data_IF_214459425748
#
_entry.id   IF_214459425748
#
_cell.length_a   1.000
_cell.length_b   1.000
_cell.length_c   1.000
_cell.angle_alpha   90.00
_cell.angle_beta   90.00
_cell.angle_gamma   90.00
#
_symmetry.space_group_name_H-M   'P 1'
#
loop_
_entity.id
_entity.type
_entity.pdbx_description
1 polymer ?
#
# COMPACT_ATOMS: atom_id res chain seq x y z
N UNK A 1 -41.02 43.94 -1.96
CA UNK A 1 -39.55 43.19 -2.72
C UNK A 1 -39.89 42.07 -1.70
N UNK A 2 -39.88 41.10 -2.40
CA UNK A 2 -39.46 39.32 -2.09
C UNK A 2 -37.75 38.72 -2.16
N UNK A 3 -37.09 38.89 -1.00
CA UNK A 3 -35.56 38.82 -1.83
C UNK A 3 -35.96 37.07 -1.64
N UNK A 4 -35.41 36.57 -2.71
CA UNK A 4 -34.98 34.74 -3.32
C UNK A 4 -34.22 34.56 -2.45
N UNK A 5 -33.73 34.06 -1.36
CA UNK A 5 -32.80 33.13 -1.03
C UNK A 5 -32.69 31.89 -1.55
N UNK A 6 -31.57 31.93 -3.10
CA UNK A 6 -30.84 31.05 -3.63
C UNK A 6 -30.30 30.50 -2.35
N UNK A 7 -30.88 28.96 -1.48
CA UNK A 7 -30.08 28.24 -1.04
C UNK A 7 -29.14 27.22 -2.17
N UNK A 8 -27.47 27.72 -2.46
CA UNK A 8 -26.89 26.78 -2.91
C UNK A 8 -26.56 25.38 -2.65
N UNK A 9 -27.19 24.76 -2.29
CA UNK A 9 -26.75 22.92 -2.22
C UNK A 9 -25.51 22.97 -2.75
N UNK A 10 -24.65 23.39 -1.73
CA UNK A 10 -23.25 22.37 -2.23
C UNK A 10 -22.84 21.20 -1.58
N UNK A 11 -23.11 20.50 -3.07
CA UNK A 11 -23.22 19.02 -3.15
C UNK A 11 -21.57 18.36 -2.33
N UNK A 12 -21.91 18.06 -0.46
CA UNK A 12 -20.56 17.34 -0.33
C UNK A 12 -20.56 16.28 -1.32
N UNK A 13 -19.08 16.04 -2.00
CA UNK A 13 -19.28 15.08 -1.98
C UNK A 13 -18.63 14.24 -1.40
N UNK A 14 -19.25 12.79 -1.26
CA UNK A 14 -19.03 12.09 -0.32
C UNK A 14 -17.48 11.23 -0.55
N UNK A 15 -16.38 11.20 0.18
CA UNK A 15 -15.07 10.42 -0.10
C UNK A 15 -14.68 9.29 0.63
N UNK A 16 -14.18 8.17 0.70
CA UNK A 16 -14.62 7.09 1.23
C UNK A 16 -13.42 5.99 1.47
N UNK A 17 -13.44 4.97 2.50
CA UNK A 17 -11.78 3.78 2.91
C UNK A 17 -12.68 2.92 3.45
N UNK A 18 -11.40 2.42 3.74
CA UNK A 18 -11.14 1.10 4.17
C UNK A 18 -12.46 0.87 6.01
N UNK A 19 -12.72 -0.53 5.60
CA UNK A 19 -14.06 -0.81 6.89
C UNK A 19 -12.61 -1.01 8.18
N UNK A 20 -13.06 0.18 8.94
CA UNK A 20 -12.67 0.14 10.37
C UNK A 20 -13.56 -0.59 11.70
N UNK A 21 -12.69 -1.27 12.97
CA UNK A 21 -13.39 -1.61 13.79
C UNK A 21 -13.10 -0.74 14.64
N UNK A 22 -13.56 0.43 14.78
CA UNK A 22 -13.86 1.50 15.78
C UNK A 22 -15.20 1.16 16.60
N UNK A 23 -15.94 1.92 17.08
CA UNK A 23 -17.15 1.56 18.11
C UNK A 23 -18.34 2.08 17.07
N UNK A 24 -17.94 3.40 16.24
CA UNK A 24 -19.13 3.81 14.95
C UNK A 24 -18.56 3.29 13.61
N UNK A 25 -17.82 3.07 13.34
CA UNK A 25 -16.95 2.61 11.95
C UNK A 25 -17.33 4.13 11.63
N UNK A 26 -17.17 4.96 11.78
CA UNK A 26 -17.41 6.32 10.82
C UNK A 26 -16.36 7.17 11.45
N UNK A 27 -15.04 6.97 11.94
CA UNK A 27 -13.89 8.04 12.12
C UNK A 27 -12.86 7.63 11.47
N UNK A 28 -11.52 8.43 11.69
CA UNK A 28 -10.63 8.32 11.01
C UNK A 28 -10.97 8.64 9.53
N UNK A 29 -11.57 9.88 9.08
CA UNK A 29 -11.64 10.40 7.70
C UNK A 29 -10.94 11.52 7.09
N UNK A 30 -10.40 11.90 8.51
CA UNK A 30 -8.99 13.13 8.32
C UNK A 30 -7.87 12.39 8.41
N UNK A 31 -6.97 13.18 8.03
CA UNK A 31 -5.88 12.64 8.39
C UNK A 31 -5.11 12.48 10.04
N UNK A 32 -4.38 11.17 9.75
CA UNK A 32 -3.80 10.85 11.34
C UNK A 32 -3.05 11.45 11.98
N UNK A 33 -2.92 11.44 13.08
CA UNK A 33 -1.48 12.51 13.59
C UNK A 33 -0.39 12.25 13.46
N UNK A 34 -0.41 11.11 13.35
CA UNK A 34 1.09 10.72 12.45
C UNK A 34 1.19 10.19 11.16
N UNK A 35 1.14 11.58 10.60
CA UNK A 35 0.14 11.42 8.85
C UNK A 35 1.43 11.12 7.71
N UNK A 36 1.03 9.84 7.69
CA UNK A 36 2.05 8.88 6.86
C UNK A 36 2.04 9.14 4.89
N UNK A 37 1.33 10.25 4.74
CA UNK A 37 1.05 10.43 3.01
C UNK A 37 -0.49 10.59 3.11
N UNK A 38 -1.54 10.48 3.81
CA UNK A 38 -2.57 10.48 3.89
C UNK A 38 -3.19 11.96 2.88
N UNK A 39 -2.64 12.56 2.31
CA UNK A 39 -3.25 13.73 1.18
C UNK A 39 -2.69 12.87 -0.17
N UNK A 40 -1.42 11.87 -0.43
CA UNK A 40 -1.49 11.25 -1.39
C UNK A 40 -2.28 10.27 -1.82
N UNK A 41 -2.84 10.17 -1.23
CA UNK A 41 -4.18 9.04 -1.28
C UNK A 41 -5.64 9.78 -1.71
N UNK A 42 -5.94 9.16 -2.97
CA UNK A 42 -7.20 9.95 -4.02
C UNK A 42 -8.05 8.91 -4.55
N UNK A 43 -9.27 9.14 -4.70
CA UNK A 43 -10.61 8.25 -5.67
C UNK A 43 -10.08 7.68 -7.04
N UNK A 44 -9.89 7.33 -7.33
CA UNK A 44 -9.84 7.18 -8.50
C UNK A 44 -10.99 5.97 -9.53
N UNK A 45 -11.72 6.53 -9.97
CA UNK A 45 -12.91 6.03 -10.36
C UNK A 45 -13.60 5.43 -9.30
N UNK A 46 -14.02 4.18 -9.32
CA UNK A 46 -14.46 3.07 -8.80
C UNK A 46 -13.10 2.76 -7.77
N UNK A 47 -12.00 2.82 -7.88
CA UNK A 47 -11.07 2.28 -6.53
C UNK A 47 -10.26 3.73 -6.10
N UNK A 48 -9.09 2.84 -5.83
CA UNK A 48 -7.99 4.30 -5.18
C UNK A 48 -6.89 4.20 -6.11
N UNK A 49 -6.25 5.39 -5.67
CA UNK A 49 -4.75 5.59 -6.32
C UNK A 49 -3.62 6.17 -5.33
N UNK A 50 -2.52 6.63 -5.53
CA UNK A 50 -1.57 6.95 -4.57
C UNK A 50 -0.31 7.93 -5.62
N UNK A 51 -0.21 8.86 -4.78
CA UNK A 51 0.27 9.91 -6.04
C UNK A 51 1.62 10.24 -4.99
N UNK A 52 2.98 9.35 -6.05
CA UNK A 52 4.00 9.28 -5.80
C UNK A 52 5.11 10.33 -5.58
N UNK A 53 4.53 11.35 -6.38
CA UNK A 53 5.39 12.30 -6.52
C UNK A 53 5.90 12.48 -7.95
N UNK A 54 6.39 14.13 -8.67
CA UNK A 54 6.59 13.80 -10.08
C UNK A 54 5.55 13.96 -11.14
N UNK A 55 4.08 14.16 -10.38
CA UNK A 55 3.11 13.47 -11.27
C UNK A 55 3.09 12.17 -11.21
N UNK A 56 3.58 11.21 -10.86
CA UNK A 56 3.05 9.88 -11.05
C UNK A 56 2.16 9.35 -10.23
N UNK A 57 1.58 8.39 -10.49
CA UNK A 57 0.38 7.54 -9.51
C UNK A 57 0.67 6.16 -10.00
N UNK A 58 0.33 5.82 -8.82
CA UNK A 58 0.41 4.46 -8.92
C UNK A 58 -0.90 3.67 -7.76
N UNK A 59 -1.76 2.70 -9.02
CA UNK A 59 -2.88 1.95 -8.28
C UNK A 59 -2.63 0.77 -8.61
N UNK A 60 -3.79 -0.41 -8.18
CA UNK A 60 -3.92 -1.78 -9.30
C UNK A 60 -4.76 -1.53 -10.56
N UNK A 61 -3.77 -2.61 -11.00
CA UNK A 61 -4.24 -2.70 -12.73
C UNK A 61 -5.73 -3.07 -12.67
N UNK A 62 -6.23 -3.46 -12.51
CA UNK A 62 -7.64 -3.75 -12.76
C UNK A 62 -8.40 -2.46 -12.33
N UNK A 63 -8.41 -1.48 -11.53
CA UNK A 63 -8.66 0.28 -11.30
C UNK A 63 -8.32 1.04 -12.69
N UNK A 64 -6.94 0.93 -13.23
CA UNK A 64 -6.15 1.40 -14.34
C UNK A 64 -6.22 3.02 -14.09
N UNK A 65 -5.76 3.33 -15.04
CA UNK A 65 -5.44 4.88 -15.08
C UNK A 65 -6.71 5.65 -15.39
N UNK A 66 -6.50 6.67 -15.15
CA UNK A 66 -7.27 7.95 -15.53
C UNK A 66 -7.25 8.98 -14.30
N UNK A 67 -8.13 10.14 -14.45
CA UNK A 67 -8.64 11.32 -13.14
C UNK A 67 -8.44 10.96 -12.14
N UNK A 68 -7.80 11.17 -11.00
CA UNK A 68 -7.89 11.38 -9.32
C UNK A 68 -8.54 12.41 -8.86
N UNK A 69 -8.93 11.89 -7.88
CA UNK A 69 -9.46 13.36 -7.04
C UNK A 69 -8.39 13.58 -5.39
N UNK A 70 -7.67 14.03 -5.34
CA UNK A 70 -6.76 14.02 -4.03
C UNK A 70 -7.36 15.87 -3.77
N UNK A 71 -7.06 15.56 -2.38
CA UNK A 71 -7.63 16.92 -1.94
C UNK A 71 -8.96 17.55 -1.96
N UNK A 72 -9.86 16.99 -2.60
CA UNK A 72 -11.16 17.84 -3.31
C UNK A 72 -10.81 18.26 -4.58
N UNK A 73 -9.46 18.54 -4.85
CA UNK A 73 -9.23 18.45 -6.53
C UNK A 73 -8.61 17.50 -7.28
N UNK A 74 -9.72 17.63 -8.70
CA UNK A 74 -9.24 16.68 -9.78
C UNK A 74 -8.09 16.47 -10.34
N UNK A 75 -7.27 15.81 -10.98
CA UNK A 75 -6.34 16.04 -11.66
C UNK A 75 -6.25 14.98 -12.97
N UNK A 76 -6.26 15.58 -13.84
CA UNK A 76 -6.28 14.65 -15.49
C UNK A 76 -5.33 14.03 -15.52
N UNK A 77 -5.08 12.44 -15.97
CA UNK A 77 -4.19 11.75 -16.49
C UNK A 77 -3.82 12.17 -17.78
N UNK A 78 -2.39 11.95 -17.75
CA UNK A 78 -1.50 12.51 -19.12
C UNK A 78 -1.96 11.40 -20.35
N UNK A 79 -2.50 12.05 -21.81
CA UNK A 79 -2.50 10.31 -22.39
C UNK A 79 -1.52 9.78 -22.61
N UNK A 80 -1.49 8.43 -23.03
CA UNK A 80 -0.44 7.51 -23.66
C UNK A 80 0.92 7.55 -22.07
N UNK A 81 0.54 7.80 -20.99
CA UNK A 81 1.88 7.58 -20.28
C UNK A 81 1.52 6.15 -19.13
N UNK A 82 0.23 5.70 -19.70
CA UNK A 82 0.04 4.64 -18.48
C UNK A 82 0.55 3.56 -18.69
N UNK A 83 1.26 2.60 -17.79
CA UNK A 83 1.97 1.31 -17.89
C UNK A 83 1.70 0.35 -16.93
N UNK A 84 2.22 -0.93 -16.66
CA UNK A 84 1.29 -2.02 -16.10
C UNK A 84 2.48 -2.02 -15.38
N UNK A 85 3.12 -2.88 -14.22
CA UNK A 85 4.12 -3.26 -13.63
C UNK A 85 4.69 -4.81 -13.95
N UNK A 86 5.97 -5.23 -13.89
CA UNK A 86 5.90 -6.50 -14.19
C UNK A 86 6.80 -7.84 -12.92
N UNK A 87 6.63 -8.67 -13.19
CA UNK A 87 7.01 -9.60 -12.10
C UNK A 87 8.70 -10.35 -12.95
N UNK A 88 9.54 -8.84 -13.16
CA UNK A 88 10.89 -9.44 -13.52
C UNK A 88 11.83 -9.68 -12.65
N UNK A 89 12.05 -11.09 -13.52
CA UNK A 89 13.04 -11.85 -12.66
C UNK A 89 12.40 -12.93 -11.51
N UNK A 90 11.00 -13.29 -11.56
CA UNK A 90 9.97 -14.13 -10.91
C UNK A 90 10.25 -15.10 -11.62
N UNK A 91 10.42 -16.27 -11.68
CA UNK A 91 10.58 -17.77 -12.37
C UNK A 91 9.28 -18.43 -12.03
N UNK A 92 8.51 -18.29 -13.21
CA UNK A 92 7.15 -19.48 -13.04
C UNK A 92 6.21 -18.53 -12.25
N UNK A 93 5.93 -16.94 -12.84
CA UNK A 93 5.11 -16.15 -12.73
C UNK A 93 4.55 -15.50 -13.77
N UNK A 94 3.18 -14.99 -13.62
CA UNK A 94 2.97 -13.72 -15.00
C UNK A 94 3.82 -13.15 -15.51
N UNK A 95 4.35 -12.60 -16.82
CA UNK A 95 5.06 -11.47 -16.93
C UNK A 95 4.31 -10.01 -16.21
N UNK A 96 3.29 -9.65 -16.36
CA UNK A 96 2.78 -8.63 -15.67
C UNK A 96 2.10 -8.93 -14.10
N UNK A 97 1.70 -7.70 -13.46
CA UNK A 97 1.50 -7.87 -11.89
C UNK A 97 -0.16 -6.69 -11.78
N UNK A 98 -0.60 -7.08 -11.02
CA UNK A 98 -2.06 -5.79 -10.66
C UNK A 98 -1.39 -4.71 -10.14
N UNK A 99 -0.36 -4.52 -10.98
CA UNK A 99 0.24 -2.64 -10.43
C UNK A 99 -0.02 -1.94 -12.31
N UNK A 100 -0.12 -0.67 -11.70
CA UNK A 100 -0.68 -0.01 -12.76
C UNK A 100 -0.22 1.47 -12.56
N UNK A 101 1.08 2.24 -13.47
CA UNK A 101 1.58 3.58 -13.24
C UNK A 101 1.05 4.52 -14.24
N UNK A 102 0.54 5.80 -13.97
CA UNK A 102 0.29 6.75 -14.96
C UNK A 102 0.73 8.43 -14.72
N UNK A 103 0.69 9.02 -15.57
CA UNK A 103 1.43 10.80 -14.78
C UNK A 103 -0.21 11.46 -15.00
N UNK A 104 -0.20 12.02 -14.42
CA UNK A 104 -1.15 13.59 -14.47
C UNK A 104 -0.39 14.78 -15.21
N UNK A 105 -1.25 15.62 -15.85
CA UNK A 105 -1.12 16.50 -16.73
C UNK A 105 -0.61 17.47 -15.86
N UNK A 106 -0.79 17.97 -14.39
CA UNK A 106 -0.34 19.15 -13.29
C UNK A 106 0.26 18.72 -12.32
N UNK A 107 1.07 18.96 -12.08
CA UNK A 107 1.73 18.18 -10.50
C UNK A 107 0.64 18.62 -9.35
N UNK A 108 0.35 17.89 -8.42
CA UNK A 108 -0.21 17.96 -7.43
C UNK A 108 0.35 18.92 -6.24
N UNK A 109 1.82 19.43 -6.35
CA UNK A 109 2.68 19.71 -5.34
C UNK A 109 2.48 18.88 -3.94
N UNK A 110 2.35 18.30 -3.85
CA UNK A 110 2.17 16.99 -2.49
C UNK A 110 3.68 16.43 -2.64
N UNK A 111 3.80 16.32 -1.82
CA UNK A 111 5.35 15.58 -1.17
C UNK A 111 5.27 13.94 -1.50
N UNK A 112 7.03 14.18 -2.45
CA UNK A 112 6.79 12.50 -2.96
C UNK A 112 7.14 11.70 -1.55
N UNK A 113 6.29 10.58 -2.07
CA UNK A 113 6.45 9.17 -1.32
C UNK A 113 7.83 8.48 -0.96
N UNK A 114 8.01 7.93 0.14
CA UNK A 114 8.75 7.10 0.04
C UNK A 114 8.47 5.61 -0.22
N UNK A 115 9.09 4.80 -1.59
CA UNK A 115 9.07 3.73 -1.21
C UNK A 115 9.66 2.68 -0.08
N UNK A 116 8.85 1.63 0.32
CA UNK A 116 9.90 1.02 1.24
C UNK A 116 10.45 0.22 0.06
N UNK A 117 11.85 0.05 0.69
CA UNK A 117 13.16 -1.28 -0.16
C UNK A 117 13.54 -2.29 0.07
N UNK A 118 12.82 -3.03 0.94
CA UNK A 118 12.46 -3.94 2.03
C UNK A 118 11.32 -4.54 2.34
N UNK A 119 11.23 -5.77 2.13
CA UNK A 119 9.52 -6.46 2.95
C UNK A 119 9.04 -6.23 3.89
N UNK A 120 8.21 -5.59 4.62
CA UNK A 120 8.50 -4.95 5.83
C UNK A 120 8.38 -6.76 6.43
N UNK A 121 8.89 -7.01 7.87
CA UNK A 121 8.78 -8.42 8.52
C UNK A 121 6.89 -8.21 8.96
N UNK A 122 6.75 -9.50 9.45
CA UNK A 122 5.64 -10.64 10.12
C UNK A 122 5.38 -9.45 11.67
N UNK A 123 4.38 -9.09 11.63
CA UNK A 123 3.56 -8.26 12.81
C UNK A 123 4.66 -6.88 12.78
N UNK A 124 4.90 -6.48 11.80
CA UNK A 124 4.95 -5.00 11.69
C UNK A 124 3.88 -3.98 11.37
N UNK A 125 3.40 -2.99 12.04
CA UNK A 125 2.60 -2.02 12.67
C UNK A 125 2.62 -1.72 10.77
N UNK A 126 0.70 -1.60 10.39
CA UNK A 126 1.04 -0.81 9.47
C UNK A 126 -0.57 -0.09 9.08
N UNK A 127 -0.43 1.27 8.59
CA UNK A 127 -1.66 1.83 8.56
C UNK A 127 -1.83 2.22 6.91
N UNK A 128 -3.18 1.41 6.59
CA UNK A 128 -3.73 1.40 5.77
C UNK A 128 -4.94 2.26 5.28
N UNK A 129 -4.79 3.42 4.12
CA UNK A 129 -5.58 3.84 3.34
C UNK A 129 -6.52 3.89 2.39
N UNK A 130 -7.40 4.03 2.23
CA UNK A 130 -8.03 3.74 1.27
C UNK A 130 -9.61 4.49 1.02
N UNK A 131 -10.28 4.28 -0.25
CA UNK A 131 -11.89 4.84 -0.59
C UNK A 131 -13.09 3.69 -0.94
N UNK A 132 -12.90 2.81 -0.27
CA UNK A 132 -13.70 1.70 -0.22
C UNK A 132 -14.93 1.71 0.43
N UNK A 133 -16.04 1.03 0.73
CA UNK A 133 -17.10 0.80 1.12
C UNK A 133 -17.12 0.61 2.38
N UNK A 134 -17.99 2.01 3.18
CA UNK A 134 -18.56 1.88 4.00
C UNK A 134 -18.53 0.93 5.15
N UNK A 135 -18.30 0.70 6.54
CA UNK A 135 -19.03 -0.10 7.04
C UNK A 135 -20.78 0.06 7.45
N UNK A 136 -21.08 -0.89 7.69
CA UNK A 136 -22.70 -1.04 8.08
C UNK A 136 -22.98 -1.44 9.38
N UNK A 137 -24.08 -1.89 9.52
CA UNK A 137 -24.19 -2.98 10.71
C UNK A 137 -23.39 -4.23 10.94
N UNK A 138 -23.16 -4.48 12.99
CA UNK A 138 -22.38 -5.64 12.87
C UNK A 138 -23.38 -6.55 12.67
N UNK A 139 -22.53 -7.91 12.14
CA UNK A 139 -23.63 -8.86 11.74
C UNK A 139 -23.06 -10.00 12.19
N UNK A 140 -23.45 -11.27 12.67
CA UNK A 140 -23.09 -12.61 13.25
C UNK A 140 -23.19 -13.30 12.56
N UNK A 141 -22.69 -14.78 12.57
CA UNK A 141 -23.39 -16.28 11.59
C UNK A 141 -23.12 -17.14 12.49
N UNK A 142 -23.85 -18.32 12.56
CA UNK A 142 -23.24 -20.13 12.11
C UNK A 142 -23.30 -20.46 11.13
N UNK A 143 -21.99 -20.71 10.93
CA UNK A 143 -21.52 -21.44 9.57
C UNK A 143 -20.53 -22.75 9.74
N UNK A 144 -21.27 -23.19 8.84
CA UNK A 144 -21.17 -25.25 8.60
C UNK A 144 -20.50 -25.17 7.27
N UNK A 145 -19.22 -25.58 7.56
CA UNK A 145 -17.82 -26.15 6.93
C UNK A 145 -17.56 -27.29 6.16
N UNK A 146 -18.80 -28.27 6.33
CA UNK A 146 -18.63 -29.33 5.96
C UNK A 146 -19.29 -29.82 4.32
N UNK A 147 -19.60 -28.53 3.82
CA UNK A 147 -19.70 -28.44 2.78
C UNK A 147 -18.96 -27.15 2.05
N UNK A 148 -18.63 -27.24 0.46
CA UNK A 148 -18.11 -26.23 -0.10
C UNK A 148 -18.95 -25.53 -1.56
N UNK A 149 -19.48 -24.37 -1.41
CA UNK A 149 -19.21 -23.36 -0.52
C UNK A 149 -19.79 -23.78 1.14
N UNK A 150 -19.37 -22.62 2.05
CA UNK A 150 -19.51 -22.85 3.36
C UNK A 150 -21.39 -22.74 3.04
N UNK A 151 -22.02 -22.67 4.55
CA UNK A 151 -23.71 -22.61 4.14
C UNK A 151 -23.71 -21.77 5.90
N UNK A 152 -23.95 -20.45 5.20
CA UNK A 152 -23.74 -19.12 6.32
C UNK A 152 -25.10 -18.99 7.09
N UNK A 153 -25.67 -19.13 7.70
CA UNK A 153 -26.87 -18.96 8.59
C UNK A 153 -26.88 -17.43 9.57
N UNK A 154 -27.71 -16.38 9.45
CA UNK A 154 -27.63 -15.67 10.15
C UNK A 154 -28.28 -16.05 11.57
N UNK A 155 -27.23 -15.66 12.78
CA UNK A 155 -27.02 -15.94 13.77
C UNK A 155 -26.70 -15.06 15.14
N UNK A 156 -27.46 -14.72 15.82
CA UNK A 156 -27.40 -13.65 17.10
C UNK A 156 -26.67 -13.86 18.52
N UNK A 157 -27.16 -15.72 18.58
CA UNK A 157 -27.05 -16.21 20.15
C UNK A 157 -25.91 -17.18 20.44
N UNK A 158 -25.50 -18.24 19.53
CA UNK A 158 -24.01 -18.53 19.32
C UNK A 158 -23.66 -18.39 18.08
N UNK A 159 -22.95 -17.45 17.31
CA UNK A 159 -22.61 -17.28 16.72
C UNK A 159 -20.97 -18.18 16.35
N UNK A 160 -20.41 -18.84 15.88
CA UNK A 160 -19.28 -18.84 15.57
C UNK A 160 -18.45 -18.11 13.89
N UNK A 161 -18.87 -17.05 13.47
CA UNK A 161 -18.20 -15.90 12.43
C UNK A 161 -18.69 -14.75 13.07
N UNK A 162 -18.63 -13.78 12.82
CA UNK A 162 -18.99 -12.06 13.07
C UNK A 162 -18.13 -10.94 12.15
N UNK A 163 -18.73 -10.07 12.21
CA UNK A 163 -18.02 -9.00 11.71
C UNK A 163 -19.15 -7.66 10.85
N UNK A 164 -19.08 -7.23 9.84
CA UNK A 164 -19.85 -6.48 9.80
C UNK A 164 -20.77 -6.22 7.91
N UNK A 165 -21.51 -6.04 7.90
CA UNK A 165 -22.24 -5.55 6.22
C UNK A 165 -21.25 -4.14 5.95
N UNK A 166 -21.70 -3.96 4.97
CA UNK A 166 -21.05 -3.13 4.09
C UNK A 166 -22.40 -2.20 3.21
N UNK A 167 -21.59 -0.73 3.60
CA UNK A 167 -22.89 0.48 2.61
C UNK A 167 -22.30 0.46 1.38
N UNK A 168 -23.24 1.30 0.39
CA UNK A 168 -23.05 1.59 -0.77
C UNK A 168 -22.48 2.88 -0.94
N UNK A 169 -22.53 3.55 0.61
CA UNK A 169 -21.88 4.79 0.41
C UNK A 169 -20.07 4.31 0.31
N UNK A 170 -19.40 5.30 0.46
CA UNK A 170 -17.81 5.27 0.95
C UNK A 170 -17.41 6.46 1.22
N UNK A 171 -16.40 6.53 2.18
CA UNK A 171 -15.58 7.76 3.00
C UNK A 171 -14.22 7.37 2.99
N UNK A 172 -13.21 8.13 2.25
CA UNK A 172 -11.91 7.99 2.83
C UNK A 172 -11.66 7.94 4.06
N UNK A 173 -11.23 6.14 4.24
CA UNK A 173 -10.85 6.40 5.52
C UNK A 173 -8.58 6.17 5.72
N UNK A 174 -8.68 5.78 7.12
CA UNK A 174 -7.54 5.12 7.25
C UNK A 174 -8.04 4.24 8.74
N UNK A 175 -6.70 3.32 8.45
CA UNK A 175 -7.11 2.02 9.52
C UNK A 175 -5.91 1.76 9.80
N UNK A 176 -5.43 1.16 11.00
CA UNK A 176 -4.37 -0.20 11.43
C UNK A 176 -4.35 -1.27 11.37
N UNK A 177 -3.23 -2.19 10.76
CA UNK A 177 -3.00 -3.77 10.69
C UNK A 177 -1.90 -3.94 10.99
N UNK A 178 -1.73 -5.47 11.23
CA UNK A 178 0.46 -5.85 11.10
C UNK A 178 -0.07 -7.06 10.19
N UNK A 179 1.32 -6.96 9.62
CA UNK A 179 1.41 -7.93 8.90
C UNK A 179 1.34 -9.50 9.00
N UNK A 180 0.32 -9.92 8.27
CA UNK A 180 0.17 -11.33 8.82
C UNK A 180 0.81 -12.59 8.32
N UNK A 181 1.19 -12.29 6.65
CA UNK A 181 1.34 -12.78 6.09
C UNK A 181 3.01 -12.22 4.61
N UNK A 182 3.23 -12.45 3.99
CA UNK A 182 4.32 -12.47 3.14
C UNK A 182 4.40 -13.57 1.40
N UNK A 183 4.24 -13.57 0.49
CA UNK A 183 4.97 -14.02 -0.42
C UNK A 183 3.94 -14.41 -1.95
N UNK A 184 4.21 -15.20 -2.79
CA UNK A 184 3.14 -14.87 -3.88
C UNK A 184 1.85 -15.61 -3.72
N UNK A 185 1.15 -14.44 -4.38
CA UNK A 185 -0.26 -15.25 -4.57
C UNK A 185 -0.96 -14.58 -6.06
N UNK A 186 -1.93 -15.51 -6.76
CA UNK A 186 -2.56 -14.83 -7.52
C UNK A 186 -3.59 -13.65 -7.49
N UNK A 187 -3.99 -13.18 -8.02
CA UNK A 187 -4.46 -12.31 -8.02
C UNK A 187 -5.21 -12.14 -9.29
N UNK A 188 -6.52 -12.84 -9.48
CA UNK A 188 -7.29 -12.51 -10.90
C UNK A 188 -6.28 -13.36 -11.55
N UNK A 189 -6.17 -12.59 -12.87
CA UNK A 189 -5.09 -13.70 -14.01
C UNK A 189 -3.30 -13.19 -13.43
N UNK A 190 -3.33 -12.58 -12.51
CA UNK A 190 -1.88 -11.90 -12.17
C UNK A 190 -0.97 -12.43 -11.44
N UNK A 191 -0.26 -12.92 -11.32
CA UNK A 191 0.72 -13.02 -9.99
C UNK A 191 1.19 -11.67 -9.19
N UNK A 192 1.34 -11.64 -8.20
CA UNK A 192 2.04 -10.77 -7.31
C UNK A 192 2.86 -11.19 -6.28
N UNK A 193 3.87 -10.67 -5.58
CA UNK A 193 4.50 -10.91 -4.14
C UNK A 193 3.92 -9.86 -3.66
N UNK A 194 3.45 -10.19 -2.45
CA UNK A 194 2.23 -10.06 -1.95
C UNK A 194 2.69 -9.90 -0.20
N UNK A 195 1.62 -8.71 0.77
CA UNK A 195 1.75 -8.73 2.03
C UNK A 195 -0.04 -8.87 2.29
N UNK A 196 0.34 -9.61 3.34
CA UNK A 196 -1.10 -10.13 3.63
C UNK A 196 -1.87 -9.30 5.50
N UNK A 197 -2.83 -8.80 5.41
CA UNK A 197 -2.91 -8.35 6.96
C UNK A 197 -4.28 -8.78 7.00
N UNK A 198 -4.66 -9.85 9.12
CA UNK A 198 -5.98 -10.37 8.88
C UNK A 198 -6.95 -8.91 9.49
N UNK A 199 -8.07 -8.93 9.15
CA UNK A 199 -9.08 -8.36 9.74
C UNK A 199 -9.84 -9.28 10.84
N UNK A 200 -8.56 -9.23 12.48
CA UNK A 200 -9.80 -9.59 13.64
C UNK A 200 -10.05 -8.63 14.73
N UNK A 201 -10.43 -9.31 15.57
CA UNK A 201 -10.98 -8.13 16.42
C UNK A 201 -10.35 -8.14 17.91
N UNK A 202 -9.09 -8.21 17.98
CA UNK A 202 -7.91 -8.75 18.92
C UNK A 202 -7.03 -7.39 19.03
N UNK A 203 -5.95 -6.92 18.12
CA UNK A 203 -5.36 -5.90 17.56
C UNK A 203 -5.62 -4.70 17.94
N UNK A 204 -6.35 -3.60 17.43
CA UNK A 204 -6.77 -2.64 18.29
C UNK A 204 -7.76 -1.71 17.74
N UNK A 205 -8.60 -0.71 18.39
CA UNK A 205 -9.62 -0.37 17.83
C UNK A 205 -10.01 0.18 16.58
N UNK A 206 -8.48 0.66 15.76
CA UNK A 206 -8.87 1.00 14.43
C UNK A 206 -8.30 -0.31 13.51
N UNK A 207 -8.49 -0.96 13.88
CA UNK A 207 -7.85 -2.32 12.93
C UNK A 207 -8.84 -2.25 11.46
N UNK A 208 -8.49 -2.51 10.60
CA UNK A 208 -8.52 -2.25 9.27
C UNK A 208 -8.51 -3.51 8.34
N UNK A 209 -10.23 -3.63 7.44
CA UNK A 209 -9.86 -4.42 6.17
C UNK A 209 -10.35 -3.09 5.34
N UNK A 210 -9.50 -4.03 3.95
CA UNK A 210 -9.86 -3.19 2.34
C UNK A 210 -11.38 -3.87 2.20
N UNK A 211 -12.37 -2.97 1.60
CA UNK A 211 -13.53 -3.47 0.81
C UNK A 211 -13.31 -3.02 -0.60
N UNK A 212 -14.34 -3.17 -1.28
CA UNK A 212 -14.77 -3.00 -2.76
C UNK A 212 -14.47 -1.80 -2.85
N UNK A 213 -13.53 -0.94 -3.55
CA UNK A 213 -13.02 0.44 -4.02
C UNK A 213 -11.60 0.68 -3.04
N UNK A 214 -11.41 0.15 -2.38
CA UNK A 214 -10.00 0.22 -1.54
C UNK A 214 -8.63 -0.23 -2.34
N UNK A 215 -9.50 -1.34 -4.04
CA UNK A 215 -8.29 -1.71 -4.50
C UNK A 215 -7.44 -0.31 -4.98
N UNK A 216 -5.86 -0.53 -5.40
CA UNK A 216 -5.08 0.88 -5.41
C UNK A 216 -4.72 1.62 -4.42
N UNK A 217 -5.47 1.12 -3.16
CA UNK A 217 -5.00 2.59 -1.75
C UNK A 217 -3.67 1.98 -1.18
N UNK A 218 -3.26 2.99 -0.69
CA UNK A 218 -1.81 2.61 0.02
C UNK A 218 -1.88 1.72 1.27
N UNK A 219 -0.85 0.71 1.45
CA UNK A 219 -0.36 0.45 3.20
C UNK A 219 0.92 1.25 3.37
N UNK A 220 1.36 1.85 4.36
CA UNK A 220 2.09 2.48 4.95
C UNK A 220 2.92 1.59 6.09
N UNK A 221 4.66 1.77 6.21
CA UNK A 221 5.22 1.18 7.37
C UNK A 221 5.80 2.42 8.15
N UNK A 222 6.18 2.23 8.90
CA UNK A 222 7.23 3.25 9.61
C UNK A 222 8.54 2.70 10.52
N UNK A 223 9.52 3.19 9.64
CA UNK A 223 10.82 2.58 9.60
C UNK A 223 11.88 4.12 10.49
N UNK A 224 12.02 3.44 11.80
CA UNK A 224 12.44 4.78 12.80
C UNK A 224 11.37 5.63 12.97
N UNK A 225 11.75 7.17 12.46
CA UNK A 225 10.32 8.24 12.10
C UNK A 225 10.06 8.56 10.74
N UNK A 226 10.69 7.43 9.96
CA UNK A 226 9.79 7.65 8.59
C UNK A 226 9.23 6.95 8.40
N UNK A 227 7.83 7.34 7.30
CA UNK A 227 7.04 6.86 6.89
C UNK A 227 7.50 6.54 5.48
N UNK A 228 7.35 4.57 4.79
CA UNK A 228 7.21 4.33 3.63
C UNK A 228 5.86 4.14 3.13
N UNK A 229 5.87 3.86 1.76
CA UNK A 229 4.91 3.15 1.16
C UNK A 229 5.04 1.49 0.58
N UNK A 230 4.61 0.77 1.62
CA UNK A 230 5.37 -0.29 1.36
C UNK A 230 4.04 -1.71 0.34
N UNK A 231 2.51 -0.91 0.34
CA UNK A 231 2.09 -1.98 -0.42
C UNK A 231 0.80 -1.07 -1.00
N UNK A 232 0.18 -1.63 -2.24
CA UNK A 232 -0.61 -1.34 -2.87
C UNK A 232 -1.91 -2.36 -2.68
N UNK A 233 -2.96 -1.93 -2.12
CA UNK A 233 -4.05 -2.76 -2.01
C UNK A 233 -4.90 -3.40 -2.81
N UNK A 234 -5.18 -5.10 -3.26
CA UNK A 234 -5.28 -5.42 -4.45
C UNK A 234 -6.67 -5.98 -4.57
N UNK A 235 -6.72 -7.20 -3.68
CA UNK A 235 -7.81 -7.80 -2.75
C UNK A 235 -8.22 -7.58 -1.75
N UNK A 236 -9.65 -8.74 -1.47
CA UNK A 236 -9.76 -9.09 -0.09
C UNK A 236 -10.02 -10.42 -0.40
N UNK A 237 -9.22 -11.39 0.01
CA UNK A 237 -10.06 -12.78 1.03
C UNK A 237 -10.80 -12.89 1.96
N UNK A 238 -11.79 -13.89 1.45
CA UNK A 238 -13.02 -14.14 2.08
C UNK A 238 -13.25 -15.56 2.24
N UNK A 239 -14.21 -15.96 2.78
CA UNK A 239 -14.62 -17.26 3.22
C UNK A 239 -15.23 -17.98 2.02
N UNK A 240 -15.16 -18.99 1.98
CA UNK A 240 -16.07 -20.11 0.64
C UNK A 240 -17.70 -19.35 0.90
N UNK A 241 -18.44 -18.93 0.67
CA UNK A 241 -20.11 -18.85 0.61
C UNK A 241 -19.94 -17.81 1.50
N UNK A 242 -19.21 -17.09 1.63
CA UNK A 242 -19.53 -15.92 2.69
C UNK A 242 -20.25 -15.01 2.21
N UNK A 243 -21.39 -14.74 2.78
CA UNK A 243 -22.67 -13.44 2.45
C UNK A 243 -22.00 -12.04 1.75
N UNK A 244 -22.36 -11.89 0.11
CA UNK A 244 -21.97 -10.89 -0.57
C UNK A 244 -21.95 -9.69 0.40
N UNK A 245 -21.48 -8.49 0.20
CA UNK A 245 -21.55 -6.98 0.80
C UNK A 245 -21.12 -7.49 2.48
N UNK A 246 -20.19 -7.98 3.14
CA UNK A 246 -19.90 -8.22 4.25
C UNK A 246 -18.42 -8.46 4.07
N UNK A 247 -17.78 -8.10 5.53
CA UNK A 247 -16.20 -7.55 6.20
C UNK A 247 -16.42 -8.47 7.15
N UNK A 248 -16.06 -10.06 7.20
CA UNK A 248 -16.08 -10.84 8.43
C UNK A 248 -14.69 -10.72 8.92
N UNK A 249 -14.11 -10.92 10.18
CA UNK A 249 -13.21 -11.50 11.22
C UNK A 249 -12.65 -12.65 10.70
N UNK A 250 -11.24 -12.57 10.53
CA UNK A 250 -10.21 -12.89 9.68
C UNK A 250 -10.50 -13.57 8.23
N UNK A 251 -11.15 -12.09 7.59
CA UNK A 251 -10.83 -12.18 6.24
C UNK A 251 -9.57 -11.08 5.99
N UNK A 252 -8.58 -11.23 5.06
CA UNK A 252 -7.12 -10.66 4.76
C UNK A 252 -7.51 -9.27 3.64
N UNK A 253 -6.65 -8.93 3.99
CA UNK A 253 -6.59 -7.36 2.85
C UNK A 253 -5.04 -7.96 2.36
N UNK A 254 -5.00 -8.24 0.95
CA UNK A 254 -4.19 -8.32 0.04
C UNK A 254 -3.25 -7.43 -0.85
N UNK A 255 -2.19 -7.22 -0.28
CA UNK A 255 -2.05 -6.10 -1.01
C UNK A 255 -0.37 -6.24 -1.88
N UNK A 256 0.20 -5.68 -3.11
CA UNK A 256 1.63 -6.06 -3.74
C UNK A 256 2.54 -5.71 -2.56
N UNK A 257 3.79 -6.37 -2.03
CA UNK A 257 5.12 -5.51 -1.61
C UNK A 257 5.92 -5.26 -2.48
N UNK A 258 5.62 -3.87 -2.36
CA UNK A 258 6.35 -2.38 -3.21
C UNK A 258 7.86 -2.56 -2.97
N UNK A 259 8.41 -3.50 -2.09
CA UNK A 259 9.72 -4.01 -2.35
C UNK A 259 10.23 -4.64 -2.99
N UNK A 260 9.37 -5.68 -3.65
CA UNK A 260 10.00 -6.14 -5.04
C UNK A 260 10.15 -5.20 -5.87
N UNK A 261 8.92 -4.45 -6.88
CA UNK A 261 8.61 -3.49 -7.40
C UNK A 261 9.19 -1.96 -6.96
N UNK A 262 9.98 -2.03 -6.36
CA UNK A 262 11.05 -0.24 -5.79
C UNK A 262 11.57 -0.41 -6.98
N UNK A 263 12.58 -0.96 -8.07
CA UNK A 263 13.50 -0.90 -9.16
C UNK A 263 12.71 -0.43 -10.24
N UNK A 264 11.64 -0.49 -10.63
CA UNK A 264 10.63 -0.24 -11.77
C UNK A 264 10.16 0.89 -11.05
N UNK A 265 9.70 1.36 -10.16
CA UNK A 265 8.79 2.70 -9.91
C UNK A 265 9.80 3.88 -9.35
N UNK A 266 11.39 3.85 -9.13
CA UNK A 266 11.88 4.65 -8.92
C UNK A 266 12.66 5.33 -10.23
N UNK A 267 13.12 4.43 -11.21
CA UNK A 267 13.61 4.38 -12.57
C UNK A 267 12.76 5.86 -13.15
N UNK A 268 10.96 5.80 -12.26
CA UNK A 268 10.56 7.05 -13.04
C UNK A 268 9.73 7.64 -12.10
N UNK A 269 10.02 7.55 -11.00
CA UNK A 269 9.72 8.74 -9.74
C UNK A 269 10.97 8.60 -8.74
N UNK A 270 12.15 9.14 -9.35
CA UNK A 270 13.39 9.53 -8.06
C UNK A 270 12.85 9.94 -7.22
N UNK A 271 13.07 9.47 -6.21
CA UNK A 271 13.53 10.01 -4.69
C UNK A 271 13.89 11.23 -4.50
N UNK A 272 13.16 11.81 -3.60
CA UNK A 272 13.85 13.26 -3.35
C UNK A 272 15.52 13.95 -2.93
N UNK A 273 16.08 12.64 -2.39
CA UNK A 273 17.25 12.06 -1.40
C UNK A 273 17.93 11.89 -2.85
N UNK A 274 17.64 11.17 -3.68
CA UNK A 274 18.36 10.87 -5.21
C UNK A 274 18.61 11.74 -6.00
N UNK A 275 17.72 12.95 -6.09
CA UNK A 275 18.26 14.03 -6.91
C UNK A 275 19.55 15.34 -6.05
N UNK A 276 19.26 15.17 -4.88
CA UNK A 276 20.17 16.23 -3.89
C UNK A 276 21.61 15.25 -3.91
N UNK A 277 21.16 13.98 -3.66
CA UNK A 277 23.34 13.08 -3.69
C UNK A 277 23.60 13.15 -5.54
N UNK A 278 22.63 13.35 -6.26
CA UNK A 278 23.37 13.53 -7.62
C UNK A 278 23.82 14.63 -7.79
N UNK A 279 22.77 16.18 -7.36
CA UNK A 279 23.66 17.50 -7.29
C UNK A 279 24.70 16.96 -6.51
N UNK A 280 24.60 16.89 -5.25
CA UNK A 280 25.91 16.97 -4.28
C UNK A 280 27.35 16.24 -4.86
N UNK A 281 27.24 14.46 -5.74
CA UNK A 281 28.19 13.96 -6.28
C UNK A 281 28.51 15.02 -7.28
N UNK A 282 27.78 15.70 -8.20
CA UNK A 282 28.05 16.27 -9.14
C UNK A 282 29.24 17.86 -8.88
N UNK A 283 28.72 18.86 -7.89
CA UNK A 283 29.13 19.50 -7.49
C UNK A 283 30.41 19.27 -7.01
N UNK A 284 30.74 18.09 -6.37
CA UNK A 284 31.63 17.61 -5.58
C UNK A 284 33.19 17.01 -6.78
N UNK A 285 32.47 16.54 -7.59
CA UNK A 285 33.17 15.93 -8.88
C UNK A 285 33.87 17.17 -9.67
N UNK A 286 32.72 18.37 -10.21
CA UNK A 286 33.30 19.37 -10.51
C UNK A 286 34.46 20.55 -9.37
N UNK A 287 34.07 20.32 -8.15
CA UNK A 287 35.14 20.79 -7.72
C UNK A 287 36.43 20.28 -7.47
N UNK A 288 36.27 18.97 -7.12
CA UNK A 288 37.42 18.10 -7.14
C UNK A 288 38.59 17.95 -8.42
N UNK A 289 37.40 18.59 -9.68
CA UNK A 289 38.48 18.76 -10.81
C UNK A 289 38.88 20.14 -11.19
N UNK A 290 38.68 20.99 -10.35
CA UNK A 290 38.78 22.45 -10.15
C UNK A 290 40.61 22.84 -9.28
N UNK A 291 40.07 21.67 -8.02
CA UNK A 291 41.51 21.32 -7.68
C UNK A 291 42.49 20.82 -8.10
N UNK A 292 42.34 19.93 -8.59
CA UNK A 292 43.66 18.89 -9.67
C UNK A 292 44.60 20.16 -10.40
N UNK A 293 44.07 21.39 -10.65
CA UNK A 293 44.68 22.40 -11.66
C UNK A 293 45.49 23.22 -10.86
N UNK A 294 45.42 22.99 -9.89
CA UNK A 294 46.50 24.26 -9.14
C UNK A 294 47.23 23.53 -7.72
N UNK A 295 47.73 22.48 -7.92
CA UNK A 295 48.54 21.82 -7.14
C UNK A 295 50.36 21.54 -7.92
N UNK A 296 51.09 22.05 -6.81
CA UNK A 296 52.52 22.57 -7.49
C UNK A 296 53.20 21.04 -7.20
N UNK A 297 54.46 20.40 -8.32
CA UNK A 297 54.30 18.82 -7.58
C UNK A 297 55.70 18.55 -6.62
N UNK A 298 55.51 17.51 -5.50
CA UNK A 298 56.58 17.68 -4.76
C UNK A 298 55.85 16.91 -3.46
N UNK A 299 56.79 15.23 -3.48
CA UNK A 299 56.76 14.96 -2.09
C UNK A 299 55.94 13.08 -2.28
N UNK A 300 56.97 12.16 -2.64
CA UNK A 300 56.30 10.67 -1.97
C UNK A 300 56.38 10.73 -0.83
N UNK A 301 55.34 10.36 -0.68
CA UNK A 301 55.39 9.19 1.18
C UNK A 301 54.99 7.88 1.02
N UNK A 302 55.68 7.33 1.34
CA UNK A 302 55.53 5.55 1.15
C UNK A 302 55.05 5.54 2.71
N UNK A 303 54.15 4.86 2.84
CA UNK A 303 53.11 4.03 3.96
C UNK A 303 52.74 2.88 3.55
N UNK A 304 53.94 2.01 4.29
CA UNK A 304 53.39 0.39 4.45
C UNK A 304 52.80 -0.04 5.41
N UNK A 305 51.07 -0.66 5.08
CA UNK A 305 50.29 -1.01 6.14
C UNK A 305 50.09 -2.22 5.92
N UNK A 306 50.53 -3.12 6.74
CA UNK A 306 50.55 -4.67 6.92
C UNK A 306 49.05 -5.42 7.37
N UNK A 307 48.75 -5.95 6.94
CA UNK A 307 47.88 -6.56 7.21
C UNK A 307 47.39 -7.86 7.76
N UNK A 308 45.96 -7.82 9.06
CA UNK A 308 46.09 -8.82 9.81
C UNK A 308 44.82 -9.35 9.52
N UNK A 309 44.69 -10.78 8.97
CA UNK A 309 43.84 -11.36 8.32
C UNK A 309 43.14 -12.22 9.70
N UNK A 310 42.14 -12.35 10.38
CA UNK A 310 41.53 -13.86 10.94
C UNK A 310 40.59 -13.88 10.59
N UNK A 311 40.14 -15.42 10.23
CA UNK A 311 39.68 -16.39 9.97
C UNK A 311 38.83 -16.69 11.66
N UNK A 312 37.49 -16.18 11.45
CA UNK A 312 36.50 -17.17 12.79
C UNK A 312 35.23 -17.63 12.05
N UNK A 313 35.72 -18.84 11.64
CA UNK A 313 34.14 -19.60 11.11
C UNK A 313 33.48 -20.21 12.28
N UNK A 314 31.87 -20.16 12.21
CA UNK A 314 31.14 -20.85 12.75
C UNK A 314 29.89 -21.10 11.46
N UNK A 315 29.98 -22.52 11.65
CA UNK A 315 28.81 -23.31 10.86
C UNK A 315 27.60 -23.44 11.71
N UNK A 316 26.41 -22.95 11.63
CA UNK A 316 25.39 -23.50 12.48
C UNK A 316 24.19 -24.22 11.10
N UNK A 317 24.27 -25.48 11.36
CA UNK A 317 23.25 -25.73 10.85
C UNK A 317 21.97 -26.00 11.16
N UNK A 318 20.92 -25.21 10.41
CA UNK A 318 19.27 -24.98 11.06
C UNK A 318 19.14 -26.42 9.95
N UNK A 319 18.54 -27.09 10.52
CA UNK A 319 17.25 -28.40 9.88
C UNK A 319 15.84 -27.86 9.59
N UNK A 320 15.79 -27.66 8.31
CA UNK A 320 14.33 -27.29 8.06
C UNK A 320 13.95 -28.29 7.59
N UNK A 321 12.62 -28.25 8.88
CA UNK A 321 11.35 -29.29 8.57
C UNK A 321 10.55 -28.30 8.00
N UNK A 322 9.60 -29.18 6.81
CA UNK A 322 9.04 -28.42 5.87
C UNK A 322 7.66 -28.37 6.57
N UNK A 323 7.11 -27.18 6.61
CA UNK A 323 5.47 -26.97 6.92
C UNK A 323 4.01 -26.80 5.95
N UNK A 324 4.44 -27.98 5.42
CA UNK A 324 3.21 -28.44 4.37
C UNK A 324 2.08 -28.15 5.41
N UNK A 325 1.16 -27.25 4.05
CA UNK A 325 -0.28 -27.13 4.08
C UNK A 325 -0.96 -25.29 3.95
N UNK A 326 -0.77 -25.01 2.95
CA UNK A 326 -1.28 -23.67 3.04
C UNK A 326 -3.16 -24.75 3.06
N UNK A 327 -3.74 -24.07 4.10
CA UNK A 327 -5.67 -23.99 4.09
C UNK A 327 -5.95 -23.12 3.15
N UNK A 328 -6.15 -23.74 1.84
CA UNK A 328 -7.28 -23.29 0.93
C UNK A 328 -8.62 -22.62 1.59
N UNK A 329 -9.02 -21.67 2.08
CA UNK A 329 -9.68 -21.09 2.58
C UNK A 329 -10.62 -20.44 1.17
#
# INVERSE_FOLDING_TARGET
>A
MAVCLVCQFLGQQSVFGVIVNTVTGTGNTTAPSDNPGWENVGVRGIGTGVYLGNRWVLTASHVGGGDILLGGATYTMAAGTGFQLTNAGASGKSTLTDLYMYQLTADPGLPALRIATSTPALQKAVTMVGAGLDRGAYASWSVNTASDPYVWTANSINPNAAGYATLNTRTMRWGTNAIALEGWSAIGEFDAQLLATTFDNLYSSSESLAATGDSGGAVFVKNGSAWELAGIMLAVVQYSGQPSSTAVFENQTYSADLSFYNGQIVQVVPEPSGLALAIAGFLMASGLAAARTSAPVGGILVLEARGHVSRGGLRSRCDSKPLARALRF
#
